data_IF_430754008884
#
_entry.id   IF_430754008884
#
_cell.length_a   1.000
_cell.length_b   1.000
_cell.length_c   1.000
_cell.angle_alpha   90.00
_cell.angle_beta   90.00
_cell.angle_gamma   90.00
#
_symmetry.space_group_name_H-M   'P 1'
#
loop_
_entity.id
_entity.type
_entity.pdbx_description
1 polymer ?
#
# COMPACT_ATOMS: atom_id res chain seq x y z
N UNK A 1 4.79 8.09 11.41
CA UNK A 1 3.88 8.26 9.85
C UNK A 1 5.21 8.30 9.05
N UNK A 2 5.52 7.58 8.15
CA UNK A 2 6.39 7.93 6.54
C UNK A 2 5.62 8.03 5.43
N UNK A 3 5.92 8.49 4.48
CA UNK A 3 5.33 8.87 2.73
C UNK A 3 6.83 7.89 1.95
N UNK A 4 6.42 7.70 0.86
CA UNK A 4 7.37 7.66 -0.24
C UNK A 4 6.62 6.96 -1.32
N UNK A 5 7.40 7.45 -2.20
CA UNK A 5 6.54 6.93 -4.27
C UNK A 5 6.86 5.59 -3.88
N UNK A 6 6.20 4.75 -4.81
CA UNK A 6 6.59 3.24 -4.91
C UNK A 6 6.24 2.54 -6.44
N UNK A 7 7.34 1.92 -7.20
CA UNK A 7 7.20 1.62 -8.36
C UNK A 7 5.90 0.38 -8.51
N UNK A 8 5.22 -0.43 -9.23
CA UNK A 8 3.84 -1.30 -9.16
C UNK A 8 5.15 -2.67 -8.42
N UNK A 9 6.39 -2.76 -8.65
CA UNK A 9 6.86 -3.86 -8.18
C UNK A 9 6.52 -3.89 -6.69
N UNK A 10 7.39 -2.81 -6.18
CA UNK A 10 7.28 -2.41 -4.83
C UNK A 10 5.85 -2.56 -4.26
N UNK A 11 5.00 -1.81 -4.71
CA UNK A 11 3.94 -1.97 -4.39
C UNK A 11 2.97 -3.46 -4.12
N UNK A 12 3.58 -4.43 -5.35
CA UNK A 12 3.05 -6.05 -5.27
C UNK A 12 3.55 -6.65 -4.18
N UNK A 13 5.27 -6.19 -3.82
CA UNK A 13 5.72 -7.20 -3.28
C UNK A 13 5.34 -6.39 -1.68
N UNK A 14 4.95 -5.40 -1.35
CA UNK A 14 4.50 -4.94 0.21
C UNK A 14 3.18 -5.90 0.35
N UNK A 15 2.45 -5.75 -0.55
CA UNK A 15 0.85 -6.48 -0.76
C UNK A 15 0.76 -8.05 -0.61
N UNK A 16 1.72 -8.70 -1.56
CA UNK A 16 2.01 -9.81 -1.29
C UNK A 16 2.90 -10.20 0.19
N UNK A 17 3.34 -9.61 0.82
CA UNK A 17 4.02 -9.37 2.09
C UNK A 17 3.31 -9.35 3.39
N UNK A 18 1.88 -8.74 3.30
CA UNK A 18 1.15 -8.11 4.32
C UNK A 18 -0.08 -8.76 4.38
N UNK A 19 -0.53 -8.86 5.70
CA UNK A 19 -2.15 -9.46 5.73
C UNK A 19 -2.97 -8.20 5.34
N UNK A 20 -3.75 -7.98 4.04
CA UNK A 20 -5.20 -7.20 3.79
C UNK A 20 -5.93 -7.12 4.37
N UNK A 21 -6.25 -5.91 4.88
CA UNK A 21 -7.06 -5.52 5.94
C UNK A 21 -8.48 -4.92 5.23
N UNK A 22 -8.08 -4.31 4.09
CA UNK A 22 -9.36 -3.64 3.36
C UNK A 22 -8.82 -3.28 2.21
N UNK A 23 -9.46 -3.22 0.69
CA UNK A 23 -9.25 -2.81 -0.73
C UNK A 23 -10.08 -2.03 -1.20
N UNK A 24 -10.27 -0.88 -1.60
CA UNK A 24 -11.18 -0.18 -1.91
C UNK A 24 -10.72 0.40 -3.16
N UNK A 25 -11.38 -0.14 -4.08
CA UNK A 25 -10.90 0.97 -5.74
C UNK A 25 -12.10 2.51 -5.49
N UNK A 26 -11.41 3.11 -5.71
CA UNK A 26 -12.13 4.69 -6.06
C UNK A 26 -11.45 5.69 -7.33
N UNK A 27 -12.14 4.46 -8.46
CA UNK A 27 -11.63 4.83 -10.31
C UNK A 27 -10.98 4.69 -10.32
N UNK A 28 -9.83 6.07 -9.78
CA UNK A 28 -8.36 6.31 -10.38
C UNK A 28 -7.36 5.70 -9.54
N UNK A 29 -7.74 4.91 -8.69
CA UNK A 29 -6.65 4.52 -7.80
C UNK A 29 -7.06 3.69 -6.89
N UNK A 30 -6.55 2.49 -6.03
CA UNK A 30 -7.14 1.44 -5.03
C UNK A 30 -6.65 2.05 -4.21
N UNK A 31 -6.94 2.19 -2.91
CA UNK A 31 -6.40 1.77 -1.17
C UNK A 31 -6.68 0.30 -0.94
N UNK A 32 -5.40 0.32 -0.46
CA UNK A 32 -5.07 -1.01 0.36
C UNK A 32 -4.54 -0.85 1.91
N UNK A 33 -5.06 -1.39 2.90
CA UNK A 33 -4.67 -1.17 3.85
C UNK A 33 -4.30 -2.41 4.51
N UNK A 34 -2.94 -2.41 4.70
CA UNK A 34 -2.33 -3.86 5.58
C UNK A 34 -1.29 -4.01 6.47
N UNK A 35 -1.45 -4.98 7.08
CA UNK A 35 -0.09 -5.32 8.10
C UNK A 35 1.01 -5.97 7.57
N UNK A 36 1.96 -5.27 7.48
CA UNK A 36 3.45 -5.98 7.43
C UNK A 36 4.09 -6.34 8.35
N UNK A 37 4.72 -7.58 8.53
CA UNK A 37 5.18 -8.23 9.91
C UNK A 37 6.20 -7.15 10.03
N UNK A 38 7.13 -6.59 9.40
CA UNK A 38 8.60 -5.86 9.96
C UNK A 38 8.24 -4.15 9.70
N UNK A 39 6.81 -3.57 9.03
CA UNK A 39 6.70 -2.31 8.87
C UNK A 39 5.35 -2.09 9.58
N UNK A 40 4.98 -2.62 10.73
CA UNK A 40 3.60 -2.55 10.99
C UNK A 40 2.37 -2.05 9.93
N UNK A 41 1.76 -1.12 10.33
CA UNK A 41 0.93 -0.84 9.35
C UNK A 41 1.18 -0.24 8.25
N UNK A 42 0.45 -0.61 7.45
CA UNK A 42 0.88 0.19 5.79
C UNK A 42 -0.55 0.61 5.17
N UNK A 43 -0.59 1.81 4.50
CA UNK A 43 -1.91 2.11 3.09
C UNK A 43 -1.12 2.07 1.98
N UNK A 44 -1.64 1.16 1.01
CA UNK A 44 -1.14 1.28 -0.34
C UNK A 44 -2.23 2.32 -1.09
N UNK A 45 -1.53 2.91 -1.76
CA UNK A 45 -1.73 3.94 -3.00
C UNK A 45 -1.54 3.38 -3.95
N UNK A 46 -2.54 2.49 -4.93
CA UNK A 46 -2.30 2.02 -6.15
C UNK A 46 -3.16 3.14 -7.59
N UNK A 47 -2.12 3.77 -7.90
CA UNK A 47 -2.67 4.26 -8.99
C UNK A 47 -2.61 3.72 -10.22
N UNK A 48 -3.72 4.04 -11.67
CA UNK A 48 -4.28 3.50 -12.49
C UNK A 48 -2.69 2.56 -13.49
N UNK A 49 -1.67 3.59 -13.06
CA UNK A 49 -0.27 2.85 -13.66
C UNK A 49 0.05 2.14 -13.25
N UNK A 50 -0.32 1.57 -12.00
CA UNK A 50 0.47 0.97 -10.98
C UNK A 50 1.18 1.36 -10.41
N UNK A 51 1.59 2.70 -10.42
CA UNK A 51 2.30 2.96 -9.35
C UNK A 51 1.68 3.84 -8.57
N UNK A 52 2.47 4.10 -7.47
CA UNK A 52 2.08 5.15 -6.15
C UNK A 52 2.43 5.44 -5.03
N UNK A 53 1.53 5.10 -3.79
CA UNK A 53 2.28 5.62 -2.75
C UNK A 53 2.19 4.47 -1.69
N UNK A 54 3.33 4.52 -0.59
CA UNK A 54 3.14 3.67 0.46
C UNK A 54 3.33 4.54 1.68
N UNK A 55 1.98 4.59 2.55
CA UNK A 55 2.32 5.55 3.95
C UNK A 55 2.24 4.13 5.39
N UNK A 56 3.27 4.21 5.79
CA UNK A 56 3.71 4.05 6.73
C UNK A 56 3.06 4.52 8.25
N UNK A 57 2.23 3.72 8.88
CA UNK A 57 1.08 4.72 9.91
C UNK A 57 1.53 4.12 11.20
N UNK A 58 1.71 4.69 12.11
CA UNK A 58 1.60 4.26 13.39
C UNK A 58 0.50 3.83 14.19
N UNK A 59 0.66 3.12 15.19
CA UNK A 59 -0.71 2.47 15.56
C UNK A 59 -1.70 1.87 15.26
#
# INVERSE_FOLDING_TARGET
MRMFDANPPVLRDLKDESEVLAEKDAGDFTVITARHPTLGKLVLIRGRTGAGVVVETEE
#
